data_IF_911574911760
#
_entry.id   IF_911574911760
#
_cell.length_a   1.000
_cell.length_b   1.000
_cell.length_c   1.000
_cell.angle_alpha   90.00
_cell.angle_beta   90.00
_cell.angle_gamma   90.00
#
_symmetry.space_group_name_H-M   'P 1'
#
loop_
_entity.id
_entity.type
_entity.pdbx_description
1 polymer ?
#
# COMPACT_ATOMS: atom_id res chain seq x y z
N UNK A 1 13.00 0.45 -15.43
CA UNK A 1 12.69 1.67 -14.76
C UNK A 1 11.93 0.58 -13.57
N UNK A 2 12.32 0.77 -12.14
CA UNK A 2 11.91 0.28 -11.31
C UNK A 2 10.32 0.90 -11.25
N UNK A 3 9.22 0.16 -11.40
CA UNK A 3 8.03 1.23 -10.47
C UNK A 3 7.75 1.00 -9.14
N UNK A 4 7.38 2.22 -8.86
CA UNK A 4 7.10 2.11 -7.64
C UNK A 4 5.69 2.97 -7.49
N UNK A 5 5.28 2.93 -6.07
CA UNK A 5 3.93 3.56 -5.96
C UNK A 5 4.06 5.00 -5.67
N UNK A 6 3.34 5.76 -6.60
CA UNK A 6 3.80 7.15 -6.03
C UNK A 6 2.52 8.12 -6.02
N UNK A 7 1.98 9.20 -5.46
CA UNK A 7 0.57 9.08 -5.03
C UNK A 7 1.10 10.81 -5.42
N UNK A 8 1.85 11.15 -5.87
CA UNK A 8 1.87 12.71 -6.29
C UNK A 8 1.36 13.23 -6.84
N UNK A 9 0.05 14.02 -7.11
CA UNK A 9 -1.00 14.34 -7.93
C UNK A 9 -2.09 13.50 -7.63
N UNK A 10 -2.46 12.25 -7.57
CA UNK A 10 -3.78 11.59 -7.09
C UNK A 10 -4.26 11.34 -5.80
N UNK A 11 -3.45 11.70 -4.92
CA UNK A 11 -3.51 11.72 -3.69
C UNK A 11 -2.99 12.95 -2.47
N UNK A 12 -3.78 13.58 -1.70
CA UNK A 12 -3.57 14.58 -0.59
C UNK A 12 -3.65 14.79 0.46
N UNK A 13 -3.43 15.41 1.67
CA UNK A 13 -3.81 15.52 2.56
C UNK A 13 -5.65 16.38 2.62
N UNK A 14 -6.14 16.92 2.12
CA UNK A 14 -7.06 17.19 1.77
C UNK A 14 -8.44 16.29 1.34
N UNK A 15 -7.53 15.38 0.41
CA UNK A 15 -8.25 13.90 0.10
C UNK A 15 -8.56 13.45 1.41
N UNK A 16 -7.42 12.84 1.99
CA UNK A 16 -7.45 11.75 3.07
C UNK A 16 -8.62 12.35 4.06
N UNK A 17 -8.71 13.39 4.63
CA UNK A 17 -9.70 13.98 5.14
C UNK A 17 -11.48 13.84 5.13
N UNK A 18 -11.63 13.58 3.79
CA UNK A 18 -12.65 13.50 3.11
C UNK A 18 -13.48 12.28 2.87
N UNK A 19 -12.29 11.04 2.42
CA UNK A 19 -12.61 9.96 2.08
C UNK A 19 -11.55 9.24 2.40
N UNK A 20 -11.78 7.67 2.54
CA UNK A 20 -10.85 6.43 2.56
C UNK A 20 -10.42 6.59 0.69
N UNK A 21 -9.13 6.12 0.68
CA UNK A 21 -8.28 6.20 -0.66
C UNK A 21 -8.01 4.52 -1.08
N UNK A 22 -8.20 4.06 -1.66
CA UNK A 22 -8.02 2.02 -2.18
C UNK A 22 -6.84 2.65 -3.16
N UNK A 23 -5.90 1.80 -2.86
CA UNK A 23 -5.37 1.58 -4.05
C UNK A 23 -4.86 0.24 -4.44
N UNK A 24 -4.05 -0.38 -5.48
CA UNK A 24 -3.47 -1.97 -5.61
C UNK A 24 -1.71 -1.35 -6.39
N UNK A 25 -1.07 -2.31 -6.17
CA UNK A 25 0.30 -2.39 -6.69
C UNK A 25 0.63 -3.80 -6.79
N UNK A 26 0.66 -4.06 -7.96
CA UNK A 26 0.47 -6.02 -8.54
C UNK A 26 0.32 -6.36 -7.49
N UNK A 27 -0.01 -7.82 -7.10
CA UNK A 27 -0.13 -8.20 -6.29
C UNK A 27 -0.30 -7.68 -4.85
N UNK A 28 -0.30 -6.61 -4.44
CA UNK A 28 -0.26 -5.48 -2.75
C UNK A 28 -1.76 -4.77 -3.10
N UNK A 29 -2.70 -4.78 -2.09
CA UNK A 29 -3.40 -3.64 -2.54
C UNK A 29 -2.83 -2.65 -0.94
N UNK A 30 -4.04 -1.54 -1.04
CA UNK A 30 -3.55 -0.24 0.23
C UNK A 30 -4.62 -0.04 0.48
N UNK A 31 -4.71 0.60 1.33
CA UNK A 31 -6.05 1.23 1.99
C UNK A 31 -5.30 2.65 2.97
N UNK A 32 -5.46 3.95 2.47
CA UNK A 32 -5.47 4.83 3.18
C UNK A 32 -6.31 5.48 3.90
N UNK A 33 -6.49 5.81 5.36
CA UNK A 33 -7.66 6.65 5.85
C UNK A 33 -7.36 7.45 6.76
N UNK A 34 -7.86 8.67 7.43
CA UNK A 34 -7.78 9.57 8.55
C UNK A 34 -8.23 8.97 9.66
N UNK A 35 -7.13 8.06 10.73
CA UNK A 35 -8.17 8.01 12.06
C UNK A 35 -6.99 8.65 13.36
N UNK A 36 -8.24 9.39 14.18
CA UNK A 36 -7.26 10.05 15.24
C UNK A 36 -6.10 10.79 14.83
N UNK A 37 -6.64 11.16 13.98
CA UNK A 37 -5.49 12.75 13.48
C UNK A 37 -4.33 12.33 12.57
N UNK A 38 -4.26 10.65 12.28
CA UNK A 38 -3.15 10.38 11.69
C UNK A 38 -3.39 9.62 10.58
N UNK A 39 -2.14 9.42 9.67
CA UNK A 39 -2.44 8.81 8.49
C UNK A 39 -2.37 7.48 8.78
N UNK A 40 -3.81 6.38 8.89
CA UNK A 40 -3.71 5.05 8.79
C UNK A 40 -3.68 4.66 7.24
N UNK A 41 -2.36 3.85 6.98
CA UNK A 41 -2.10 3.06 5.63
C UNK A 41 -2.03 1.59 6.32
N UNK A 42 -3.05 1.11 5.46
CA UNK A 42 -3.42 -0.46 5.15
C UNK A 42 -2.98 -1.06 4.31
N UNK A 43 -1.94 -2.33 4.56
CA UNK A 43 -1.50 -2.88 3.28
C UNK A 43 -2.48 -4.59 3.35
N UNK A 44 -2.59 -5.05 2.56
CA UNK A 44 -3.15 -6.28 2.51
C UNK A 44 -2.77 -7.58 0.84
N UNK A 45 -3.31 -8.70 0.63
CA UNK A 45 -2.61 -9.52 -0.30
C UNK A 45 -4.16 -8.95 -1.10
N UNK A 46 -3.40 -8.55 -2.57
CA UNK A 46 -4.79 -9.52 -3.55
C UNK A 46 -4.66 -10.62 -3.73
N UNK A 47 -5.90 -11.19 -4.20
CA UNK A 47 -7.17 -10.45 -4.76
C UNK A 47 -8.20 -9.99 -4.03
N UNK A 48 -7.89 -10.51 -2.71
CA UNK A 48 -9.32 -10.26 -1.95
C UNK A 48 -9.36 -8.59 -1.61
N UNK A 49 -10.27 -8.23 -0.99
CA UNK A 49 -11.13 -6.85 -0.83
C UNK A 49 -10.50 -6.68 0.43
N UNK A 50 -10.43 -5.59 0.95
CA UNK A 50 -10.16 -5.35 2.71
C UNK A 50 -10.74 -6.39 3.41
N UNK A 51 -12.42 -6.28 3.45
CA UNK A 51 -13.88 -6.68 4.21
C UNK A 51 -13.14 -8.09 4.02
N UNK A 52 -12.50 -8.64 3.36
CA UNK A 52 -12.48 -10.48 3.39
C UNK A 52 -11.50 -10.97 3.59
N UNK A 53 -10.30 -9.79 3.68
CA UNK A 53 -8.83 -10.38 3.80
C UNK A 53 -8.72 -10.61 5.35
N UNK A 54 -8.13 -11.76 5.71
CA UNK A 54 -8.01 -11.76 7.67
C UNK A 54 -7.26 -11.12 8.07
N UNK A 55 -7.48 -10.62 9.45
CA UNK A 55 -6.76 -9.12 9.89
C UNK A 55 -5.30 -9.24 10.26
N UNK A 56 -5.07 -10.67 10.72
CA UNK A 56 -3.59 -11.32 11.02
C UNK A 56 -3.11 -11.03 9.19
N UNK A 57 -3.42 -10.82 7.95
CA UNK A 57 -2.65 -10.87 6.85
C UNK A 57 -3.00 -9.38 6.49
N UNK A 58 -3.29 -8.05 6.80
CA UNK A 58 -3.13 -6.98 7.35
C UNK A 58 -2.25 -6.22 8.13
N UNK A 59 -1.42 -5.61 7.44
CA UNK A 59 -0.73 -4.93 8.04
C UNK A 59 -0.72 -2.83 8.29
N UNK A 60 -0.91 -2.41 9.41
CA UNK A 60 -1.36 -1.30 9.31
C UNK A 60 -0.32 -0.55 9.51
N UNK A 61 -0.14 0.90 9.77
CA UNK A 61 1.44 1.65 10.33
C UNK A 61 0.18 3.10 10.22
N UNK A 62 0.87 3.93 10.88
CA UNK A 62 0.18 5.62 11.27
C UNK A 62 1.57 6.27 11.37
N UNK A 63 0.71 7.30 10.36
CA UNK A 63 1.83 8.12 10.32
C UNK A 63 1.12 9.88 10.84
N UNK A 64 2.35 10.55 10.61
CA UNK A 64 1.92 12.12 11.19
C UNK A 64 0.47 12.00 10.11
N UNK A 65 -0.18 13.34 10.11
CA UNK A 65 -0.88 13.91 8.97
C UNK A 65 -0.41 15.96 8.73
N UNK A 66 1.04 15.02 8.17
CA UNK A 66 1.60 16.15 7.76
C UNK A 66 2.13 15.81 6.05
N UNK A 67 2.87 16.52 5.50
CA UNK A 67 3.46 16.38 3.70
C UNK A 67 4.42 15.13 4.16
N UNK A 68 5.17 15.55 5.29
CA UNK A 68 6.51 14.43 5.23
C UNK A 68 5.83 12.86 5.87
N UNK A 69 5.01 13.16 7.02
CA UNK A 69 4.41 11.99 7.07
C UNK A 69 3.79 10.86 5.70
N UNK A 70 2.67 12.20 4.56
CA UNK A 70 2.07 11.43 3.91
C UNK A 70 3.66 11.19 2.66
N UNK A 71 4.76 11.37 2.92
CA UNK A 71 6.00 11.26 2.30
C UNK A 71 6.37 9.27 2.45
N UNK A 72 6.54 9.48 4.14
CA UNK A 72 6.77 8.54 4.73
C UNK A 72 5.77 6.92 4.68
N UNK A 73 4.50 7.29 4.52
CA UNK A 73 3.43 6.76 4.29
C UNK A 73 3.76 6.19 2.61
N UNK A 74 4.32 6.87 1.77
CA UNK A 74 4.69 6.31 0.20
C UNK A 74 5.61 5.32 0.04
N UNK A 75 6.60 5.96 1.74
CA UNK A 75 8.05 5.04 1.40
C UNK A 75 7.77 3.82 1.74
N UNK A 76 7.07 3.84 3.08
CA UNK A 76 6.54 2.44 4.11
C UNK A 76 6.00 1.76 2.50
N UNK A 77 4.88 1.90 1.83
CA UNK A 77 3.97 1.23 1.24
C UNK A 77 5.14 0.49 0.09
N UNK A 78 5.88 1.51 -0.90
CA UNK A 78 7.41 1.00 -1.47
C UNK A 78 7.97 -0.32 -1.01
N UNK A 79 8.84 0.06 0.23
CA UNK A 79 9.52 -0.54 0.77
C UNK A 79 8.32 -1.74 0.95
N UNK A 80 7.46 -2.23 1.87
CA UNK A 80 6.92 -3.51 2.02
C UNK A 80 6.48 -4.06 0.54
N UNK A 81 6.61 -3.14 -0.75
CA UNK A 81 5.77 -3.72 -1.37
C UNK A 81 7.23 -4.94 -1.91
N UNK A 82 8.52 -4.16 -2.32
CA UNK A 82 9.49 -4.43 -2.46
C UNK A 82 9.92 -5.55 -0.92
N UNK A 83 9.67 -5.83 0.10
CA UNK A 83 10.22 -6.85 1.03
C UNK A 83 9.49 -7.82 1.15
N UNK A 84 7.88 -8.03 0.63
CA UNK A 84 6.92 -9.13 1.00
C UNK A 84 6.54 -9.70 -0.44
N UNK A 85 6.25 -8.58 -1.09
CA UNK A 85 5.19 -8.62 -2.26
C UNK A 85 6.41 -8.80 -3.68
N UNK A 86 7.14 -8.22 -3.83
CA UNK A 86 7.87 -8.18 -5.21
C UNK A 86 8.59 -9.52 -5.57
N UNK A 87 8.76 -10.42 -4.47
CA UNK A 87 9.19 -12.00 -4.69
C UNK A 87 7.87 -12.70 -5.45
N UNK A 88 7.18 -12.29 -4.64
CA UNK A 88 5.66 -13.14 -5.11
C UNK A 88 5.01 -12.92 -6.40
N UNK A 89 5.52 -11.50 -6.66
CA UNK A 89 4.92 -11.29 -8.17
C UNK A 89 6.00 -11.77 -9.10
N UNK A 90 7.36 -11.96 -9.08
CA UNK A 90 8.73 -12.75 -9.58
C UNK A 90 7.71 -14.28 -9.92
N UNK A 91 7.43 -14.39 -8.90
CA UNK A 91 7.01 -16.05 -8.79
C UNK A 91 5.84 -16.31 -9.76
N UNK A 92 4.74 -15.65 -9.48
CA UNK A 92 3.15 -15.06 -10.05
C UNK A 92 2.88 -15.17 -11.59
N UNK A 93 3.70 -14.38 -12.11
CA UNK A 93 4.41 -13.83 -13.77
C UNK A 93 4.90 -14.79 -14.35
N UNK A 94 5.64 -15.75 -14.05
CA UNK A 94 5.90 -16.84 -14.54
C UNK A 94 7.10 -16.47 -15.70
N UNK A 95 8.35 -16.24 -15.07
CA UNK A 95 9.72 -16.88 -15.78
C UNK A 95 9.44 -18.59 -15.81
N UNK A 96 9.34 -19.09 -16.33
CA UNK A 96 9.39 -20.82 -16.51
C UNK A 96 11.19 -21.18 -17.04
N UNK A 97 11.68 -20.28 -16.56
CA UNK A 97 13.24 -20.82 -16.65
C UNK A 97 14.09 -21.62 -15.44
N UNK A 98 13.02 -21.90 -14.42
CA UNK A 98 13.49 -22.64 -13.58
C UNK A 98 12.94 -23.88 -13.10
N UNK A 99 12.99 -24.81 -14.24
CA UNK A 99 13.11 -26.19 -14.49
C UNK A 99 14.12 -26.81 -14.91
#
# INVERSE_FOLDING_TARGET
MNEKIDLSGVFSLAYIKKTRYTGSFHSMRYLLTLKDGQISATIYPGPYCFEVTPDDEKETKLFEYSPEGLTETVDWLNQRYDEFYREKDSILTGDESLQ
#
